data_IF_022630632751
#
_entry.id   IF_022630632751
#
_cell.length_a   1.000
_cell.length_b   1.000
_cell.length_c   1.000
_cell.angle_alpha   90.00
_cell.angle_beta   90.00
_cell.angle_gamma   90.00
#
_symmetry.space_group_name_H-M   'P 1'
#
loop_
_entity.id
_entity.type
_entity.pdbx_description
1 polymer ?
#
# COMPACT_ATOMS: atom_id res chain seq x y z
N UNK A 1 4.21 18.21 32.86
CA UNK A 1 4.48 19.02 31.72
C UNK A 1 2.86 18.66 30.81
N UNK A 2 2.28 18.97 30.34
CA UNK A 2 1.14 18.80 29.30
C UNK A 2 2.06 18.60 28.16
N UNK A 3 1.52 16.78 28.05
CA UNK A 3 1.51 16.78 26.66
C UNK A 3 0.35 16.47 25.49
N UNK A 4 0.58 16.33 24.43
CA UNK A 4 -0.22 16.24 23.59
C UNK A 4 -0.64 14.64 23.52
N UNK A 5 -2.00 14.90 23.25
CA UNK A 5 -2.56 12.93 22.69
C UNK A 5 -1.63 13.05 21.43
N UNK A 6 -1.54 11.71 20.96
CA UNK A 6 -1.26 11.06 19.96
C UNK A 6 -1.93 11.00 18.40
N UNK A 7 -3.19 11.45 18.85
CA UNK A 7 -4.18 11.74 17.98
C UNK A 7 -3.87 12.95 17.29
N UNK A 8 -3.60 13.85 18.34
CA UNK A 8 -3.52 15.02 18.03
C UNK A 8 -2.12 15.56 17.26
N UNK A 9 -1.28 15.35 18.03
CA UNK A 9 0.09 14.73 17.73
C UNK A 9 0.40 14.68 15.74
N UNK A 10 -0.38 13.43 15.19
CA UNK A 10 -0.75 13.12 13.88
C UNK A 10 -1.28 14.53 13.33
N UNK A 11 -2.70 14.95 14.10
CA UNK A 11 -3.20 16.01 13.09
C UNK A 11 -2.43 16.82 13.08
N UNK A 12 -1.70 17.52 14.08
CA UNK A 12 -0.50 18.54 13.83
C UNK A 12 0.32 18.39 12.71
N UNK A 13 0.74 17.35 12.73
CA UNK A 13 1.67 16.95 11.71
C UNK A 13 1.33 16.96 10.39
N UNK A 14 -0.04 16.64 10.19
CA UNK A 14 -0.92 16.03 9.02
C UNK A 14 -1.06 17.53 8.29
N UNK A 15 -1.21 18.61 9.24
CA UNK A 15 -1.66 19.65 8.63
C UNK A 15 -0.49 20.95 8.62
N UNK A 16 0.79 20.45 8.77
CA UNK A 16 1.77 21.37 8.49
C UNK A 16 3.02 20.54 7.12
N UNK A 17 2.74 19.13 7.36
CA UNK A 17 3.48 18.66 6.79
C UNK A 17 3.06 18.46 4.92
N UNK A 18 3.97 17.42 4.28
CA UNK A 18 3.29 17.14 3.08
C UNK A 18 1.99 16.09 2.96
N UNK A 19 1.34 15.82 2.03
CA UNK A 19 -0.14 15.02 2.39
C UNK A 19 0.55 13.32 2.58
N UNK A 20 1.86 13.37 1.91
CA UNK A 20 2.56 12.00 1.79
C UNK A 20 3.73 11.74 3.04
N UNK A 21 3.73 12.79 3.74
CA UNK A 21 4.18 12.36 5.54
C UNK A 21 3.08 12.01 6.53
N UNK A 22 2.07 13.12 6.30
CA UNK A 22 0.65 13.18 7.23
C UNK A 22 0.23 11.46 7.01
N UNK A 23 0.16 11.10 5.68
CA UNK A 23 -0.70 9.87 5.61
C UNK A 23 0.75 8.70 6.41
N UNK A 24 2.07 9.13 6.37
CA UNK A 24 2.61 7.77 6.52
C UNK A 24 2.67 8.05 8.14
N UNK A 25 2.46 8.89 8.73
CA UNK A 25 2.37 9.16 10.59
C UNK A 25 0.86 8.70 10.97
N UNK A 26 -0.01 9.25 9.90
CA UNK A 26 -1.59 8.70 10.40
C UNK A 26 -1.99 7.52 10.31
N UNK A 27 -0.96 6.10 9.31
CA UNK A 27 -1.19 4.78 9.02
C UNK A 27 -0.24 4.03 10.14
N UNK A 28 0.93 4.78 10.67
CA UNK A 28 1.65 3.70 11.31
C UNK A 28 1.20 4.13 12.99
N UNK A 29 0.84 5.57 13.55
CA UNK A 29 -0.31 5.71 14.68
C UNK A 29 -1.52 4.47 14.69
N UNK A 30 -1.73 4.39 13.63
CA UNK A 30 -3.63 3.78 13.46
C UNK A 30 -2.67 2.45 13.54
N UNK A 31 -1.73 1.63 12.79
CA UNK A 31 -1.33 -0.12 12.74
C UNK A 31 -0.97 -0.30 14.03
N UNK A 32 -0.09 0.65 14.79
CA UNK A 32 0.64 0.70 16.01
C UNK A 32 -0.62 0.51 17.45
N UNK A 33 -1.79 0.83 16.78
CA UNK A 33 -2.87 0.95 18.38
C UNK A 33 -2.26 2.16 18.64
N UNK A 34 -2.10 3.00 18.63
CA UNK A 34 -1.57 4.38 19.36
C UNK A 34 -2.85 5.58 19.38
N UNK A 35 -3.60 5.49 17.91
CA UNK A 35 -4.91 6.60 18.41
C UNK A 35 -5.69 5.54 17.78
N UNK A 36 -6.77 6.34 17.21
CA UNK A 36 -8.35 5.10 16.32
C UNK A 36 -8.36 6.06 15.70
N UNK A 37 -9.43 5.80 13.95
CA UNK A 37 -9.96 6.44 13.19
C UNK A 37 -10.62 7.66 14.13
N UNK A 38 -11.39 7.33 14.67
CA UNK A 38 -12.62 7.87 15.38
C UNK A 38 -12.07 9.22 16.23
N UNK A 39 -10.71 8.88 17.38
CA UNK A 39 -10.03 10.40 18.00
C UNK A 39 -9.42 11.14 17.10
N UNK A 40 -8.83 10.59 15.66
CA UNK A 40 -8.31 11.66 14.38
C UNK A 40 -9.68 12.32 14.05
N UNK A 41 -10.83 11.66 13.52
CA UNK A 41 -11.83 12.70 13.36
C UNK A 41 -11.85 13.41 14.63
N UNK A 42 -12.33 13.21 15.10
CA UNK A 42 -12.84 14.08 16.85
C UNK A 42 -11.81 15.58 16.99
N UNK A 43 -10.38 15.08 16.83
CA UNK A 43 -9.36 16.21 16.94
C UNK A 43 -9.78 16.83 15.45
N UNK A 44 -9.77 16.36 14.43
CA UNK A 44 -10.04 17.17 13.18
C UNK A 44 -11.03 18.45 13.46
N UNK A 45 -12.38 17.70 13.62
CA UNK A 45 -13.47 18.35 14.20
C UNK A 45 -13.32 19.50 14.90
N UNK A 46 -12.36 19.60 15.91
CA UNK A 46 -12.42 20.27 17.22
C UNK A 46 -11.40 21.49 16.69
N UNK A 47 -10.56 21.14 15.83
CA UNK A 47 -9.42 22.39 15.50
C UNK A 47 -9.98 22.83 13.75
N UNK A 48 -11.39 23.02 13.89
CA UNK A 48 -11.90 23.04 12.46
C UNK A 48 -11.38 24.32 11.56
N UNK A 49 -10.87 25.53 12.65
CA UNK A 49 -10.73 26.82 12.17
C UNK A 49 -9.26 26.94 11.74
N UNK A 50 -7.82 26.18 12.48
CA UNK A 50 -6.91 26.14 12.20
C UNK A 50 -6.34 25.75 10.74
N UNK A 51 -4.92 26.64 10.51
CA UNK A 51 -4.84 26.61 9.15
C UNK A 51 -4.13 25.15 8.94
N UNK A 52 -4.13 24.94 7.65
CA UNK A 52 -3.89 23.28 7.22
C UNK A 52 -4.56 22.12 7.29
N UNK A 53 -5.92 22.48 8.30
CA UNK A 53 -7.47 21.66 8.77
C UNK A 53 -7.61 21.17 7.68
N UNK A 54 -7.82 21.57 6.46
CA UNK A 54 -8.21 20.96 5.27
C UNK A 54 -7.37 19.66 4.73
N UNK A 55 -5.82 19.94 5.12
CA UNK A 55 -4.85 18.76 4.91
C UNK A 55 -5.27 17.88 5.45
N UNK A 56 -5.07 17.94 6.84
CA UNK A 56 -5.18 17.05 7.85
C UNK A 56 -6.42 16.45 7.78
N UNK A 57 -7.70 16.81 7.60
CA UNK A 57 -9.43 16.16 6.79
C UNK A 57 -8.88 14.97 5.84
N UNK A 58 -8.02 15.60 4.81
CA UNK A 58 -7.87 14.51 3.58
C UNK A 58 -6.42 13.44 4.07
N UNK A 59 -5.76 13.55 5.48
CA UNK A 59 -5.14 12.22 5.70
C UNK A 59 -5.97 11.77 6.54
N UNK A 60 -6.50 12.02 7.26
CA UNK A 60 -7.69 11.11 7.84
C UNK A 60 -8.69 10.08 7.10
N UNK A 61 -9.11 10.63 6.17
CA UNK A 61 -9.65 10.41 4.90
C UNK A 61 -9.03 9.30 4.37
N UNK A 62 -7.52 9.76 4.23
CA UNK A 62 -6.81 8.45 3.27
C UNK A 62 -6.61 7.72 4.50
N UNK A 63 -5.99 7.95 5.24
CA UNK A 63 -5.11 6.49 6.36
C UNK A 63 -5.78 5.50 6.41
N UNK A 64 -5.22 4.56 6.32
CA UNK A 64 -5.32 2.91 6.56
C UNK A 64 -4.49 2.19 7.50
N UNK A 65 -4.77 1.74 8.52
CA UNK A 65 -4.33 1.05 10.28
C UNK A 65 -3.69 -0.70 9.23
N UNK A 66 -3.83 -0.80 7.87
CA UNK A 66 -3.46 -1.89 7.14
C UNK A 66 -2.29 -1.80 6.58
N UNK A 67 -1.58 -0.58 6.38
CA UNK A 67 -0.38 0.03 6.21
C UNK A 67 0.73 -0.45 6.84
N UNK A 68 1.57 -1.34 7.06
CA UNK A 68 2.64 -1.79 8.41
C UNK A 68 3.64 -1.14 8.01
N UNK A 69 4.22 -0.35 7.03
CA UNK A 69 5.26 0.71 7.21
C UNK A 69 5.16 1.51 6.03
N UNK A 70 5.93 2.82 6.71
CA UNK A 70 6.15 4.01 5.45
C UNK A 70 5.89 4.14 4.32
N UNK A 71 6.85 2.83 4.30
CA UNK A 71 6.95 2.76 2.24
C UNK A 71 5.95 2.42 1.66
N UNK A 72 4.98 1.83 2.16
CA UNK A 72 3.56 1.09 1.81
C UNK A 72 2.48 2.48 1.84
N UNK A 73 2.45 3.20 3.05
CA UNK A 73 1.79 4.19 3.50
C UNK A 73 2.41 5.30 2.05
N UNK A 74 3.63 5.22 1.52
CA UNK A 74 3.97 6.39 0.34
C UNK A 74 3.65 6.00 -0.84
N UNK A 75 3.85 4.53 -1.11
CA UNK A 75 3.24 3.80 -2.59
C UNK A 75 2.07 4.15 -2.36
N UNK A 76 1.02 4.20 -1.35
CA UNK A 76 -0.72 4.08 -1.75
C UNK A 76 -0.83 5.47 -2.33
N UNK A 77 0.09 6.96 -1.92
CA UNK A 77 -0.17 7.52 -2.62
C UNK A 77 0.00 8.04 -3.65
N UNK A 78 1.56 7.44 -3.70
CA UNK A 78 1.86 7.57 -5.16
C UNK A 78 0.94 6.81 -6.03
N UNK A 79 0.11 5.46 -5.85
CA UNK A 79 -0.52 4.79 -6.87
C UNK A 79 -2.18 5.71 -6.88
N UNK A 80 -2.81 6.24 -5.67
CA UNK A 80 -3.84 7.52 -6.21
C UNK A 80 -3.28 8.32 -7.13
N UNK A 81 -1.91 9.14 -6.79
CA UNK A 81 -1.64 10.55 -7.66
C UNK A 81 -1.14 10.38 -9.08
N UNK A 82 -0.99 8.95 -9.32
CA UNK A 82 -0.89 8.17 -10.71
C UNK A 82 -2.16 7.33 -11.12
N UNK A 83 -3.23 7.84 -10.20
CA UNK A 83 -4.93 7.98 -10.87
C UNK A 83 -4.99 5.76 -10.93
N UNK A 84 -4.15 5.38 -10.58
CA UNK A 84 -4.48 4.03 -10.19
C UNK A 84 -5.98 3.53 -8.94
N UNK A 85 -6.47 2.83 -9.93
CA UNK A 85 -7.69 2.17 -8.56
C UNK A 85 -7.47 2.19 -6.95
N UNK A 86 -7.75 1.84 -6.10
CA UNK A 86 -7.44 1.62 -4.47
C UNK A 86 -7.17 0.37 -4.73
N UNK A 87 -6.26 -0.15 -3.79
CA UNK A 87 -5.53 -1.56 -3.68
C UNK A 87 -6.36 -2.07 -2.44
N UNK A 88 -6.72 -3.21 -2.77
CA UNK A 88 -6.58 -4.28 -1.16
C UNK A 88 -5.68 -4.33 -0.25
N UNK A 89 -5.32 -3.98 0.27
CA UNK A 89 -3.93 -3.95 1.41
C UNK A 89 -3.83 -5.36 2.14
N UNK A 90 -2.77 -5.74 2.43
CA UNK A 90 -2.09 -7.13 3.42
C UNK A 90 -3.12 -7.86 3.36
N UNK A 91 -3.25 -8.06 1.84
CA UNK A 91 -4.13 -9.54 1.77
C UNK A 91 -4.25 -11.15 1.42
N UNK A 92 -4.28 -11.88 2.11
CA UNK A 92 -3.99 -13.05 1.80
C UNK A 92 -4.61 -14.03 0.58
N UNK A 93 -3.44 -14.11 0.00
CA UNK A 93 -3.77 -15.16 -1.76
C UNK A 93 -3.40 -16.57 -1.22
N UNK A 94 -4.53 -17.03 -1.81
CA UNK A 94 -4.30 -18.54 -2.19
C UNK A 94 -5.41 -19.23 -3.56
N UNK A 95 -4.64 -20.26 -4.16
CA UNK A 95 -5.16 -20.68 -5.20
C UNK A 95 -6.28 -21.95 -5.09
N UNK A 96 -6.90 -22.64 -5.72
CA UNK A 96 -7.92 -23.59 -5.85
C UNK A 96 -7.11 -24.82 -4.86
N UNK A 97 -5.95 -25.23 -5.51
CA UNK A 97 -5.17 -26.53 -5.84
C UNK A 97 -3.81 -26.08 -4.75
N UNK A 98 -3.52 -25.03 -5.01
CA UNK A 98 -2.56 -24.37 -3.67
C UNK A 98 -2.27 -24.33 -2.44
N UNK A 99 -3.53 -24.19 -1.91
CA UNK A 99 -4.03 -23.37 -1.02
C UNK A 99 -3.27 -22.09 -0.52
N UNK A 100 -2.85 -21.82 0.65
CA UNK A 100 -2.65 -20.10 0.91
C UNK A 100 -0.83 -19.80 0.47
N UNK A 101 -1.08 -19.02 -0.52
CA UNK A 101 0.51 -18.55 -0.81
C UNK A 101 1.15 -17.91 -0.63
N UNK A 102 0.59 -16.52 0.37
CA UNK A 102 1.06 -15.84 0.99
C UNK A 102 0.17 -14.87 0.79
N UNK A 103 0.82 -13.61 2.10
CA UNK A 103 0.04 -12.36 1.92
C UNK A 103 0.61 -11.33 1.12
N UNK A 104 -0.14 -10.47 0.17
CA UNK A 104 0.53 -9.61 -0.55
C UNK A 104 0.14 -8.04 -0.35
N UNK A 105 1.17 -7.08 -0.33
CA UNK A 105 1.09 -5.64 0.16
C UNK A 105 -0.10 -4.92 -0.74
N UNK A 106 -0.13 -5.14 -1.59
CA UNK A 106 -1.39 -4.35 -2.30
C UNK A 106 -1.82 -5.06 -3.37
N UNK A 107 -3.14 -5.39 -3.64
CA UNK A 107 -4.14 -6.46 -4.75
C UNK A 107 -5.05 -5.26 -5.24
N UNK A 108 -4.70 -5.65 -6.57
CA UNK A 108 -6.41 -5.01 -7.21
C UNK A 108 -6.40 -6.62 -8.07
N UNK A 109 -8.22 -6.99 -7.20
CA UNK A 109 -8.72 -8.38 -7.01
C UNK A 109 -8.76 -8.24 -8.78
N UNK A 110 -9.63 -7.41 -9.01
CA UNK A 110 -10.54 -7.25 -10.45
C UNK A 110 -9.55 -6.93 -11.80
N UNK A 111 -8.33 -6.47 -11.29
CA UNK A 111 -6.95 -6.46 -12.19
C UNK A 111 -6.27 -8.15 -12.12
N UNK A 112 -6.22 -8.87 -11.49
CA UNK A 112 -5.69 -9.76 -11.32
C UNK A 112 -3.99 -9.31 -10.91
N UNK A 113 -3.77 -8.48 -10.16
CA UNK A 113 -2.65 -7.88 -9.77
C UNK A 113 -2.08 -7.40 -8.32
N UNK A 114 -1.22 -8.13 -8.30
CA UNK A 114 -0.35 -7.50 -6.94
C UNK A 114 0.78 -6.76 -7.18
N UNK A 115 1.04 -6.01 -6.28
CA UNK A 115 2.07 -5.05 -5.93
C UNK A 115 3.01 -5.34 -4.96
N UNK A 116 4.37 -5.56 -4.64
CA UNK A 116 4.95 -6.05 -3.46
C UNK A 116 6.24 -5.08 -2.92
N UNK A 117 6.22 -4.30 -2.04
CA UNK A 117 6.98 -3.37 -1.37
C UNK A 117 8.19 -3.71 -0.74
N UNK A 118 9.36 -3.59 -1.64
CA UNK A 118 10.33 -4.56 -1.25
C UNK A 118 11.48 -3.63 -0.80
N UNK A 119 11.49 -4.46 0.64
CA UNK A 119 12.75 -3.23 1.49
C UNK A 119 14.32 -3.57 1.03
N UNK A 120 15.35 -2.76 1.24
CA UNK A 120 16.35 -3.30 0.67
C UNK A 120 17.47 -4.53 1.00
N UNK A 121 16.88 -5.08 2.14
CA UNK A 121 17.44 -5.72 2.81
C UNK A 121 17.08 -7.88 2.12
N UNK A 122 16.41 -7.98 1.21
CA UNK A 122 16.01 -8.99 0.51
C UNK A 122 16.72 -9.64 -0.11
N UNK A 123 17.95 -8.83 -0.78
CA UNK A 123 18.68 -9.49 -2.10
C UNK A 123 19.88 -10.13 -0.83
N UNK A 124 20.21 -10.15 0.31
CA UNK A 124 21.79 -10.38 0.73
C UNK A 124 21.50 -11.62 1.23
N UNK A 125 20.07 -12.67 1.30
CA UNK A 125 20.02 -14.09 1.96
C UNK A 125 19.11 -14.99 0.41
N UNK A 126 20.05 -15.81 0.41
CA UNK A 126 19.95 -16.65 -1.30
C UNK A 126 18.62 -17.76 -0.65
N UNK A 127 18.25 -18.55 0.05
CA UNK A 127 16.87 -18.88 0.67
C UNK A 127 15.90 -17.89 0.31
N UNK A 128 16.00 -17.22 0.94
CA UNK A 128 15.05 -15.56 0.98
C UNK A 128 15.08 -15.64 -0.53
N UNK A 129 15.79 -15.74 -1.38
CA UNK A 129 15.32 -15.31 -2.66
C UNK A 129 14.58 -16.29 -3.29
N UNK A 130 15.28 -17.91 -2.78
CA UNK A 130 14.45 -18.65 -3.59
C UNK A 130 13.09 -19.23 -3.19
N UNK A 131 12.87 -18.27 -1.89
CA UNK A 131 11.29 -18.05 -1.18
C UNK A 131 10.70 -17.38 -2.32
N UNK A 132 11.25 -16.38 -2.25
CA UNK A 132 10.80 -15.45 -3.02
C UNK A 132 10.34 -15.56 -4.49
N UNK A 133 10.89 -16.09 -5.11
CA UNK A 133 10.78 -16.71 -6.46
C UNK A 133 9.61 -18.06 -6.86
N UNK A 134 10.15 -18.76 -5.97
CA UNK A 134 8.96 -20.40 -5.83
C UNK A 134 7.37 -19.34 -5.63
N UNK A 135 7.13 -18.31 -4.71
CA UNK A 135 6.28 -17.67 -4.41
C UNK A 135 5.38 -16.74 -5.53
N UNK A 136 6.39 -16.30 -6.05
CA UNK A 136 5.84 -15.77 -8.03
C UNK A 136 5.86 -16.54 -8.66
N UNK A 137 6.36 -17.41 -8.64
CA UNK A 137 5.52 -18.65 -9.78
C UNK A 137 4.08 -18.99 -9.33
N UNK A 138 3.80 -19.71 -7.74
CA UNK A 138 3.20 -20.01 -7.27
C UNK A 138 1.82 -18.99 -7.61
N UNK A 139 1.95 -17.60 -7.57
CA UNK A 139 1.03 -16.81 -7.87
C UNK A 139 0.58 -16.47 -9.37
N UNK A 140 1.51 -16.29 -9.77
CA UNK A 140 1.28 -16.53 -11.55
C UNK A 140 0.30 -17.81 -11.78
N UNK A 141 0.53 -18.65 -11.74
CA UNK A 141 -0.02 -19.98 -11.66
C UNK A 141 -1.83 -19.76 -11.15
N UNK A 142 -1.50 -19.58 -10.00
CA UNK A 142 -2.58 -18.97 -9.58
C UNK A 142 -3.59 -17.66 -10.82
N UNK A 143 -2.73 -16.93 -11.37
CA UNK A 143 -3.30 -15.90 -12.40
C UNK A 143 -3.13 -14.97 -11.89
N UNK A 144 -2.11 -14.93 -10.97
CA UNK A 144 -2.21 -12.91 -10.89
C UNK A 144 -0.73 -12.56 -11.67
N UNK A 145 -0.69 -11.55 -11.77
CA UNK A 145 0.45 -10.25 -12.30
C UNK A 145 0.99 -9.83 -10.62
N UNK A 146 2.55 -9.97 -11.05
CA UNK A 146 3.05 -9.92 -9.77
C UNK A 146 4.56 -8.43 -10.10
N UNK A 147 4.19 -7.64 -9.36
CA UNK A 147 5.35 -6.35 -9.76
C UNK A 147 5.64 -6.08 -8.18
N UNK A 148 7.03 -5.96 -8.00
CA UNK A 148 7.86 -5.61 -7.50
C UNK A 148 8.54 -4.31 -7.92
N UNK A 149 8.77 -3.20 -6.57
CA UNK A 149 9.35 -2.32 -6.46
C UNK A 149 9.97 -1.85 -5.20
N UNK A 150 10.87 -1.11 -5.16
CA UNK A 150 11.84 -0.91 -4.28
C UNK A 150 11.53 0.67 -4.05
N UNK A 151 11.88 1.03 -2.49
CA UNK A 151 12.06 2.65 -2.17
C UNK A 151 12.54 3.52 -3.08
N UNK A 152 14.05 3.32 -3.63
CA UNK A 152 14.52 3.89 -4.50
C UNK A 152 13.76 4.17 -5.73
N UNK A 153 13.12 3.43 -6.32
CA UNK A 153 12.19 3.61 -7.40
C UNK A 153 10.98 3.92 -7.34
N UNK A 154 10.53 4.15 -6.38
CA UNK A 154 9.14 4.71 -5.74
C UNK A 154 9.62 6.35 -5.22
N UNK A 155 10.82 6.49 -4.91
CA UNK A 155 11.59 7.99 -4.65
C UNK A 155 11.83 8.67 -5.88
N UNK A 156 12.79 7.90 -6.71
CA UNK A 156 13.44 8.65 -7.63
C UNK A 156 12.18 8.68 -9.02
N UNK A 157 12.09 7.84 -9.29
CA UNK A 157 10.86 7.27 -10.36
C UNK A 157 9.59 6.67 -10.07
N UNK A 158 8.60 7.31 -9.38
CA UNK A 158 7.22 7.00 -9.11
C UNK A 158 6.67 6.39 -10.21
N UNK A 159 6.65 6.81 -11.48
CA UNK A 159 5.79 6.96 -12.42
C UNK A 159 6.14 5.81 -13.27
N UNK A 160 7.61 5.30 -13.28
CA UNK A 160 8.18 3.55 -14.19
C UNK A 160 6.98 2.68 -12.83
N UNK A 161 7.17 3.00 -11.39
CA UNK A 161 6.25 1.83 -10.41
C UNK A 161 5.13 1.51 -10.77
N UNK A 162 3.76 2.91 -11.31
CA UNK A 162 2.76 3.37 -11.86
C UNK A 162 2.78 2.77 -13.03
N UNK A 163 3.67 3.33 -14.29
CA UNK A 163 3.74 2.01 -15.27
C UNK A 163 3.48 0.97 -15.46
N UNK A 164 4.34 -0.16 -14.54
CA UNK A 164 4.77 -1.31 -14.54
C UNK A 164 3.42 -1.91 -14.08
N UNK A 165 2.67 -1.00 -12.66
CA UNK A 165 1.25 -1.65 -12.35
C UNK A 165 0.40 -1.88 -13.60
N UNK A 166 0.32 -0.81 -14.36
CA UNK A 166 -0.49 -0.27 -15.73
C UNK A 166 -0.43 -1.62 -16.90
N UNK A 167 1.26 -1.89 -16.64
CA UNK A 167 1.38 -2.65 -17.46
C UNK A 167 1.03 -4.33 -17.13
N UNK A 168 1.11 -4.79 -16.16
CA UNK A 168 0.67 -5.96 -15.22
C UNK A 168 -1.27 -5.81 -15.44
N UNK A 169 -1.69 -4.62 -15.54
CA UNK A 169 -3.29 -4.83 -15.67
C UNK A 169 -3.33 -4.86 -17.11
N UNK A 170 -2.83 -4.63 -17.90
CA UNK A 170 -2.92 -5.11 -19.52
C UNK A 170 -2.84 -6.80 -19.32
N UNK A 171 -1.56 -6.78 -18.98
CA UNK A 171 -1.07 -8.55 -19.03
C UNK A 171 -2.25 -9.41 -18.51
N UNK A 172 -2.87 -9.57 -17.42
CA UNK A 172 -3.82 -9.75 -16.95
C UNK A 172 -5.01 -9.78 -17.51
N UNK A 173 -5.30 -8.98 -18.11
CA UNK A 173 -6.83 -8.55 -19.02
C UNK A 173 -6.89 -9.46 -20.32
N UNK A 174 -5.28 -9.94 -20.85
CA UNK A 174 -5.21 -11.08 -22.05
C UNK A 174 -5.09 -11.96 -21.71
N UNK A 175 -4.44 -12.69 -20.70
CA UNK A 175 -4.92 -13.66 -20.29
C UNK A 175 -5.99 -14.19 -19.91
N UNK A 176 -6.55 -13.63 -19.73
CA UNK A 176 -8.26 -13.64 -18.70
C UNK A 176 -9.45 -13.42 -20.42
N UNK A 177 -8.76 -13.10 -21.51
CA UNK A 177 -9.59 -12.68 -22.39
C UNK A 177 -9.31 -14.39 -23.37
N UNK A 178 -7.88 -14.94 -23.32
CA UNK A 178 -7.44 -15.77 -24.60
C UNK A 178 -7.91 -16.88 -23.46
N UNK A 179 -8.28 -17.40 -22.48
CA UNK A 179 -8.98 -18.35 -21.76
C UNK A 179 -8.14 -19.56 -21.23
N UNK A 180 -8.37 -20.82 -20.66
CA UNK A 180 -7.83 -21.62 -20.20
C UNK A 180 -7.50 -22.02 -21.63
N UNK A 181 -6.14 -22.25 -22.21
CA UNK A 181 -5.44 -23.21 -22.90
C UNK A 181 -6.16 -24.64 -22.55
N UNK A 182 -7.22 -25.31 -23.37
CA UNK A 182 -7.36 -26.60 -23.01
C UNK A 182 -6.34 -27.53 -23.50
N UNK A 183 -5.90 -27.88 -22.55
CA UNK A 183 -4.93 -29.47 -23.00
C UNK A 183 -5.90 -29.99 -23.08
#
# INVERSE_FOLDING_TARGET
MPVTSVARTVVDLARSSSFRSGVAVADSALHDKKTTDSELRAVVAGCSRWPGIGRARRVVEFSDARSESPFESIARVAFRDGGLPPPELQVWVGGDSLGVIGRADFLWREHRTIAEADGAVKYADPDRARKQLRRDADLREAGFEVVHFTWHELATAPHQVIDSVRAAFRRASVLRAAGPMSA
#
